data_IF_959058832694
#
_entry.id   IF_959058832694
#
_cell.length_a   1.000
_cell.length_b   1.000
_cell.length_c   1.000
_cell.angle_alpha   90.00
_cell.angle_beta   90.00
_cell.angle_gamma   90.00
#
_symmetry.space_group_name_H-M   'P 1'
#
loop_
_entity.id
_entity.type
_entity.pdbx_description
1 polymer ?
#
# COMPACT_ATOMS: atom_id res chain seq x y z
N UNK A 1 3.36 11.88 19.52
CA UNK A 1 2.27 12.82 18.82
C UNK A 1 1.35 13.19 20.06
N UNK A 2 1.14 14.72 19.79
CA UNK A 2 0.68 15.31 21.51
C UNK A 2 -0.99 14.92 21.61
N UNK A 3 -0.98 14.79 22.18
CA UNK A 3 -2.93 14.38 22.84
C UNK A 3 -3.34 15.59 24.04
N UNK A 4 -4.66 16.22 23.36
CA UNK A 4 -5.41 16.97 23.97
C UNK A 4 -6.77 16.57 24.82
N UNK A 5 -6.79 16.40 25.70
CA UNK A 5 -8.46 15.87 26.29
C UNK A 5 -9.04 16.86 26.86
N UNK A 6 -10.50 17.13 26.46
CA UNK A 6 -10.95 17.91 27.33
C UNK A 6 -12.96 16.91 27.55
N UNK A 7 -12.71 17.16 29.10
CA UNK A 7 -14.13 16.60 29.42
C UNK A 7 -15.26 17.51 29.83
N UNK A 8 -16.45 17.01 29.47
CA UNK A 8 -17.52 17.60 29.65
C UNK A 8 -18.00 19.08 29.08
N UNK A 9 -16.94 19.61 27.97
CA UNK A 9 -17.30 20.44 27.25
C UNK A 9 -18.29 20.88 25.97
N UNK A 10 -19.19 19.40 25.96
CA UNK A 10 -19.62 19.07 24.61
C UNK A 10 -19.13 19.14 23.36
N UNK A 11 -17.88 18.82 23.33
CA UNK A 11 -16.91 18.47 22.24
C UNK A 11 -17.73 18.17 20.79
N UNK A 12 -18.73 16.86 21.34
CA UNK A 12 -19.23 16.12 20.62
C UNK A 12 -20.72 17.25 19.47
N UNK A 13 -20.58 18.43 20.22
CA UNK A 13 -21.74 19.63 19.10
C UNK A 13 -20.75 20.74 18.36
N UNK A 14 -19.57 20.50 18.23
CA UNK A 14 -18.60 21.14 17.51
C UNK A 14 -19.43 21.07 16.16
N UNK A 15 -19.54 22.14 15.57
CA UNK A 15 -19.53 22.14 13.71
C UNK A 15 -18.91 22.68 12.95
N UNK A 16 -17.68 23.22 13.19
CA UNK A 16 -16.99 24.21 12.51
C UNK A 16 -15.41 23.64 13.05
N UNK A 17 -14.84 23.62 12.27
CA UNK A 17 -13.02 23.32 12.43
C UNK A 17 -12.44 24.78 13.24
N UNK A 18 -13.18 25.96 13.18
CA UNK A 18 -12.58 26.93 14.16
C UNK A 18 -12.91 26.82 15.36
N UNK A 19 -13.94 26.05 15.79
CA UNK A 19 -14.57 26.20 16.91
C UNK A 19 -13.48 25.21 17.89
N UNK A 20 -12.92 23.83 16.70
CA UNK A 20 -12.30 23.22 17.65
C UNK A 20 -10.64 23.77 17.46
N UNK A 21 -10.40 24.68 17.08
CA UNK A 21 -8.94 25.52 17.11
C UNK A 21 -9.10 26.42 18.39
N UNK A 22 -10.32 26.60 18.13
CA UNK A 22 -10.36 28.07 19.42
C UNK A 22 -10.85 27.11 20.60
N UNK A 23 -11.04 25.75 20.79
CA UNK A 23 -11.30 24.93 21.58
C UNK A 23 -9.84 24.55 22.19
N UNK A 24 -8.95 24.23 21.19
CA UNK A 24 -7.46 23.34 21.42
C UNK A 24 -6.21 24.83 21.98
N UNK A 25 -6.66 25.58 21.12
CA UNK A 25 -5.53 27.04 21.82
C UNK A 25 -6.19 27.84 22.92
N UNK A 26 -7.70 27.76 23.47
CA UNK A 26 -8.06 29.22 24.55
C UNK A 26 -8.52 28.06 25.31
N UNK A 27 -9.24 27.06 25.70
CA UNK A 27 -9.38 26.06 26.69
C UNK A 27 -8.15 25.35 27.24
N UNK A 28 -7.86 25.14 28.31
CA UNK A 28 -6.59 24.66 28.98
C UNK A 28 -7.22 23.00 29.29
N UNK A 29 -6.88 21.89 28.43
CA UNK A 29 -7.23 20.82 28.38
C UNK A 29 -7.23 19.92 30.04
N UNK A 30 -8.23 18.95 30.00
CA UNK A 30 -8.09 18.19 31.17
C UNK A 30 -6.49 17.45 31.04
N UNK A 31 -6.50 16.52 30.38
CA UNK A 31 -5.22 16.33 30.08
C UNK A 31 -4.66 16.50 28.87
N UNK A 32 -3.03 16.22 29.17
CA UNK A 32 -2.10 16.65 27.85
C UNK A 32 -1.24 15.08 27.81
N UNK A 33 -1.01 14.20 27.10
CA UNK A 33 0.10 12.98 26.75
C UNK A 33 0.41 13.47 25.90
N UNK A 34 2.34 12.47 25.68
CA UNK A 34 2.23 12.26 24.50
C UNK A 34 2.03 10.63 24.28
N UNK A 35 1.17 10.72 23.16
CA UNK A 35 0.46 9.75 22.50
C UNK A 35 1.40 8.69 21.59
N UNK A 36 1.45 7.56 21.73
CA UNK A 36 2.38 6.56 21.20
C UNK A 36 1.44 5.85 20.05
N UNK A 37 -0.21 5.91 20.33
CA UNK A 37 -0.98 5.57 19.25
C UNK A 37 -2.25 6.11 19.49
N UNK A 38 -3.67 6.20 18.45
CA UNK A 38 -4.31 7.55 18.89
C UNK A 38 -5.81 6.38 19.41
N UNK A 39 -5.26 6.16 19.99
CA UNK A 39 -6.92 5.80 20.96
C UNK A 39 -6.59 6.56 22.39
N UNK A 40 -8.20 6.39 22.39
CA UNK A 40 -8.30 7.75 24.02
C UNK A 40 -9.60 6.78 24.10
N UNK A 41 -9.95 6.23 25.86
CA UNK A 41 -10.76 5.67 26.67
C UNK A 41 -10.61 6.46 27.80
N UNK A 42 -11.64 6.50 28.43
CA UNK A 42 -11.41 7.24 29.94
C UNK A 42 -11.46 5.86 30.93
N UNK A 43 -10.63 5.99 32.16
CA UNK A 43 -10.42 5.35 32.80
C UNK A 43 -11.72 4.82 33.87
N UNK A 44 -12.20 3.81 34.26
CA UNK A 44 -13.72 2.79 34.65
C UNK A 44 -13.31 4.23 36.48
N UNK A 45 -14.62 4.99 36.53
CA UNK A 45 -14.85 5.96 37.57
C UNK A 45 -14.30 7.05 37.34
N UNK A 46 -13.89 8.11 36.36
CA UNK A 46 -13.19 9.08 36.22
C UNK A 46 -14.32 10.03 36.46
N UNK A 47 -14.20 11.04 37.60
CA UNK A 47 -14.94 11.63 38.64
C UNK A 47 -15.32 13.16 37.46
N UNK A 48 -16.56 13.20 36.67
CA UNK A 48 -16.50 14.28 35.60
C UNK A 48 -16.65 13.75 34.26
N UNK A 49 -16.82 12.13 34.44
CA UNK A 49 -17.32 11.45 32.93
C UNK A 49 -18.84 11.46 32.54
N UNK A 50 -19.56 12.19 33.91
CA UNK A 50 -21.08 12.27 33.42
C UNK A 50 -21.26 12.52 32.09
N UNK A 51 -20.62 13.21 31.29
CA UNK A 51 -21.11 14.03 29.78
C UNK A 51 -19.83 12.88 28.67
N UNK A 52 -19.73 13.05 27.29
CA UNK A 52 -18.93 12.55 26.96
C UNK A 52 -17.48 13.84 26.82
N UNK A 53 -16.43 13.43 25.79
CA UNK A 53 -15.02 13.98 25.91
C UNK A 53 -15.05 13.99 24.19
N UNK A 54 -14.18 15.00 24.45
CA UNK A 54 -13.23 15.57 22.73
C UNK A 54 -12.28 15.16 22.95
N UNK A 55 -11.39 14.82 22.02
CA UNK A 55 -9.56 14.45 22.21
C UNK A 55 -9.36 15.04 20.50
N UNK A 56 -8.14 15.71 20.52
CA UNK A 56 -7.43 16.26 19.79
C UNK A 56 -5.99 15.82 19.24
N UNK A 57 -5.66 15.19 18.67
CA UNK A 57 -4.17 14.81 18.33
C UNK A 57 -3.71 15.68 17.48
N UNK A 58 -2.26 15.81 17.83
CA UNK A 58 -1.78 16.78 16.99
C UNK A 58 -0.29 16.62 16.99
N UNK A 59 0.34 16.97 15.63
CA UNK A 59 1.93 16.90 15.89
C UNK A 59 2.11 16.36 14.47
N UNK A 60 3.56 15.65 14.46
CA UNK A 60 4.15 15.30 13.02
C UNK A 60 3.38 14.27 12.56
N UNK A 61 3.66 13.25 11.43
CA UNK A 61 3.29 12.38 10.74
C UNK A 61 4.18 11.84 9.80
N UNK A 62 4.79 10.53 10.14
CA UNK A 62 6.46 10.58 9.21
C UNK A 62 5.69 9.55 7.94
N UNK A 63 5.70 9.65 7.33
CA UNK A 63 4.95 8.88 5.50
C UNK A 63 6.57 8.43 5.19
N UNK A 64 6.90 7.20 5.19
CA UNK A 64 8.09 6.40 5.12
C UNK A 64 8.31 6.26 3.13
N UNK A 65 7.17 6.39 2.50
CA UNK A 65 7.00 6.15 0.78
C UNK A 65 6.23 6.90 0.94
N UNK A 66 6.23 7.96 -0.50
CA UNK A 66 4.79 8.30 -0.81
C UNK A 66 3.72 7.14 -1.59
N UNK A 67 2.90 7.98 -1.74
CA UNK A 67 1.83 7.14 -1.96
C UNK A 67 0.46 7.56 -0.83
N UNK A 68 -1.00 6.84 -1.55
CA UNK A 68 -2.15 6.65 -1.03
C UNK A 68 -2.06 6.10 0.40
N UNK A 69 -2.93 7.22 1.52
CA UNK A 69 -3.08 6.89 2.15
C UNK A 69 -4.58 7.24 3.17
N UNK A 70 -5.14 6.13 3.69
CA UNK A 70 -6.53 6.20 4.06
C UNK A 70 -6.18 6.29 5.51
N UNK A 71 -7.11 7.34 6.49
CA UNK A 71 -6.71 7.81 7.63
C UNK A 71 -8.17 7.51 8.26
N UNK A 72 -8.81 6.63 9.14
CA UNK A 72 -10.09 6.16 9.58
C UNK A 72 -10.03 7.29 11.20
N UNK A 73 -10.82 8.24 11.36
CA UNK A 73 -11.90 8.76 12.52
C UNK A 73 -12.88 7.89 13.17
N UNK A 74 -12.52 7.55 14.21
CA UNK A 74 -14.06 7.31 15.25
C UNK A 74 -14.21 7.80 16.27
N UNK A 75 -15.73 8.02 16.57
CA UNK A 75 -16.09 8.97 17.32
C UNK A 75 -17.35 9.41 16.97
N UNK A 76 -18.26 10.18 17.64
CA UNK A 76 -19.33 10.65 17.72
C UNK A 76 -19.52 12.07 17.07
N UNK A 77 -18.15 12.69 16.72
CA UNK A 77 -17.92 14.50 15.86
C UNK A 77 -16.76 13.78 15.38
N UNK A 78 -16.12 13.67 14.52
CA UNK A 78 -15.07 13.53 13.53
C UNK A 78 -14.25 14.74 12.60
N UNK A 79 -13.31 15.01 12.53
CA UNK A 79 -12.26 15.75 11.41
C UNK A 79 -10.55 15.58 11.36
N UNK A 80 -10.50 15.81 10.25
CA UNK A 80 -9.36 15.60 10.04
C UNK A 80 -8.79 16.39 8.99
N UNK A 81 -7.01 17.17 9.50
CA UNK A 81 -6.47 18.21 8.51
C UNK A 81 -4.80 17.82 9.20
N UNK A 82 -4.48 17.51 7.28
CA UNK A 82 -2.92 17.13 7.24
C UNK A 82 -2.92 18.53 6.16
N UNK A 83 -1.16 18.85 6.57
CA UNK A 83 -0.58 20.37 6.27
C UNK A 83 -1.19 20.88 6.00
N UNK A 84 -2.62 21.49 6.96
CA UNK A 84 -2.90 22.41 6.76
C UNK A 84 -4.09 22.31 5.71
N UNK A 85 -4.69 21.54 5.00
CA UNK A 85 -6.03 21.12 4.76
C UNK A 85 -6.84 20.35 4.93
N UNK A 86 -8.10 20.84 5.29
CA UNK A 86 -9.17 19.74 5.82
C UNK A 86 -9.37 19.18 5.08
N UNK A 87 -9.18 17.62 5.41
CA UNK A 87 -9.60 16.22 4.62
C UNK A 87 -10.90 16.18 4.91
N UNK A 88 -11.40 16.06 6.33
CA UNK A 88 -12.90 15.93 6.88
C UNK A 88 -13.33 17.22 7.37
N UNK A 89 -14.28 17.95 7.30
CA UNK A 89 -14.93 18.80 7.88
C UNK A 89 -15.46 18.26 9.14
N UNK A 90 -16.03 18.88 10.09
CA UNK A 90 -16.83 18.93 11.11
C UNK A 90 -18.13 18.12 10.99
N UNK A 91 -17.87 16.67 10.77
CA UNK A 91 -19.31 15.99 11.24
C UNK A 91 -19.59 14.82 11.68
N UNK A 92 -20.94 14.34 11.98
CA UNK A 92 -20.96 13.08 12.82
C UNK A 92 -20.63 12.16 12.37
N UNK A 93 -20.41 10.94 13.11
CA UNK A 93 -20.01 9.25 12.75
C UNK A 93 -18.52 9.32 12.12
N UNK A 94 -18.04 7.96 12.49
CA UNK A 94 -16.98 7.34 12.00
C UNK A 94 -17.22 7.35 10.38
N UNK A 95 -15.67 8.90 10.06
CA UNK A 95 -15.00 8.95 8.78
C UNK A 95 -13.82 8.42 8.47
N UNK A 96 -13.48 7.88 6.86
CA UNK A 96 -12.60 8.06 6.64
C UNK A 96 -12.37 8.79 5.57
N UNK A 97 -11.07 9.08 5.28
CA UNK A 97 -10.37 10.39 4.30
C UNK A 97 -9.23 9.22 3.62
N UNK A 98 -8.99 9.35 1.93
CA UNK A 98 -8.47 9.09 1.67
C UNK A 98 -7.76 10.28 0.86
N UNK A 99 -5.93 10.42 1.00
CA UNK A 99 -5.49 11.61 0.76
C UNK A 99 -3.84 10.72 0.44
N UNK A 100 -3.43 11.81 -0.95
CA UNK A 100 -2.02 11.22 -0.92
C UNK A 100 -0.63 11.99 -0.28
N UNK A 101 0.42 11.16 0.56
CA UNK A 101 0.75 11.94 1.37
C UNK A 101 2.32 11.45 0.65
N UNK A 102 3.28 12.60 0.20
CA UNK A 102 4.65 12.23 -0.33
C UNK A 102 5.69 11.46 1.40
N UNK A 103 7.09 11.15 0.31
CA UNK A 103 8.04 10.92 1.41
C UNK A 103 8.07 12.08 2.26
N UNK A 104 8.00 11.40 3.81
CA UNK A 104 8.61 12.91 5.01
C UNK A 104 7.32 13.00 5.76
N UNK A 105 7.46 14.05 6.23
CA UNK A 105 6.76 15.07 7.25
C UNK A 105 5.86 15.72 7.12
N UNK A 106 4.65 14.94 7.32
CA UNK A 106 3.35 15.74 7.83
C UNK A 106 2.95 16.56 8.65
N UNK A 107 2.52 17.62 9.01
CA UNK A 107 1.52 17.98 10.25
C UNK A 107 0.51 17.44 10.25
N UNK A 108 -0.31 16.43 11.03
CA UNK A 108 -1.23 15.62 11.08
C UNK A 108 -2.50 16.58 12.40
N UNK A 109 -3.38 16.77 12.16
CA UNK A 109 -4.17 16.97 13.55
C UNK A 109 -5.68 16.69 12.83
N UNK A 110 -5.89 15.87 14.07
CA UNK A 110 -7.20 14.93 14.31
C UNK A 110 -8.34 15.29 15.39
N UNK A 111 -9.44 15.25 14.98
CA UNK A 111 -10.67 15.51 16.00
C UNK A 111 -11.36 14.37 16.22
N UNK A 112 -11.45 13.99 17.58
CA UNK A 112 -12.29 13.36 18.16
C UNK A 112 -13.08 13.44 19.07
N UNK A 113 -14.59 13.05 18.96
CA UNK A 113 -15.07 13.03 20.15
C UNK A 113 -16.29 12.54 20.63
N UNK A 114 -17.27 12.02 21.77
CA UNK A 114 -17.80 11.37 21.99
C UNK A 114 -18.88 11.74 22.56
N UNK A 115 -20.02 11.44 22.73
CA UNK A 115 -21.23 11.80 23.44
C UNK A 115 -21.34 11.19 25.37
N UNK A 116 -20.66 9.85 24.85
CA UNK A 116 -20.35 8.61 26.00
C UNK A 116 -19.15 8.55 26.93
N UNK A 117 -18.63 8.67 27.96
CA UNK A 117 -17.35 8.68 28.42
C UNK A 117 -16.99 6.82 28.40
N UNK A 118 -17.96 5.62 28.38
CA UNK A 118 -17.56 4.40 28.06
C UNK A 118 -17.27 3.91 26.22
N UNK A 119 -17.67 5.14 25.48
CA UNK A 119 -16.98 4.95 24.47
C UNK A 119 -15.41 5.31 23.94
N UNK A 120 -15.09 4.15 23.47
CA UNK A 120 -13.57 4.81 22.69
C UNK A 120 -13.95 5.89 21.50
N UNK A 121 -12.61 6.72 21.32
CA UNK A 121 -12.65 7.19 20.23
C UNK A 121 -11.23 6.99 19.82
N UNK A 122 -11.29 6.60 18.49
CA UNK A 122 -9.95 6.23 17.81
C UNK A 122 -9.35 6.65 16.57
N UNK A 123 -8.14 6.79 16.25
CA UNK A 123 -7.81 7.04 14.65
C UNK A 123 -6.98 5.75 14.40
N UNK A 124 -7.08 5.51 12.85
CA UNK A 124 -6.24 4.45 12.20
C UNK A 124 -6.05 4.85 11.04
N UNK A 125 -5.29 4.27 10.41
CA UNK A 125 -4.13 4.35 9.49
C UNK A 125 -4.03 3.32 8.41
N UNK A 126 -4.23 3.09 7.16
CA UNK A 126 -3.71 2.62 6.18
C UNK A 126 -2.77 3.08 5.22
N UNK A 127 -2.28 2.24 4.90
CA UNK A 127 -0.93 2.94 3.58
C UNK A 127 -0.84 1.95 2.50
N UNK A 128 -0.57 2.78 1.14
CA UNK A 128 -0.99 1.86 0.11
C UNK A 128 -0.03 1.20 0.24
N UNK A 129 -0.36 -0.52 0.18
CA UNK A 129 0.23 -1.49 -0.18
C UNK A 129 0.03 -2.67 -1.73
N UNK A 130 0.25 -2.14 -2.72
CA UNK A 130 0.78 -2.87 -3.89
C UNK A 130 0.10 -4.16 -4.26
N UNK A 131 0.68 -4.77 -2.98
CA UNK A 131 0.63 -6.54 -2.96
C UNK A 131 -1.13 -6.63 -2.24
N UNK A 132 -1.70 -5.51 -1.87
CA UNK A 132 -2.97 -6.17 -1.49
C UNK A 132 -3.72 -5.36 -1.40
N UNK A 133 -5.13 -5.78 -2.06
CA UNK A 133 -5.88 -5.54 -2.89
C UNK A 133 -6.89 -5.11 -1.45
N UNK A 134 -6.93 -5.27 -0.58
CA UNK A 134 -7.72 -5.18 0.72
C UNK A 134 -6.91 -4.23 1.42
N UNK A 135 -7.91 -2.46 2.09
CA UNK A 135 -7.45 -1.74 2.39
C UNK A 135 -7.34 -2.24 3.73
N UNK A 136 -6.13 -2.86 4.94
CA UNK A 136 -6.27 -2.99 6.01
C UNK A 136 -6.18 -1.51 6.70
N UNK A 137 -6.67 -1.26 7.53
CA UNK A 137 -6.56 -0.30 8.47
C UNK A 137 -6.06 -0.63 10.37
N UNK A 138 -4.67 -0.29 10.49
CA UNK A 138 -4.13 -0.43 11.50
C UNK A 138 -4.25 0.51 12.19
N UNK A 139 -3.86 0.11 14.10
CA UNK A 139 -3.70 1.64 14.49
C UNK A 139 -2.55 2.14 14.54
N UNK A 140 -2.60 3.38 14.39
CA UNK A 140 -1.01 4.19 14.53
C UNK A 140 -0.02 3.59 15.55
N UNK A 141 1.42 3.77 15.21
CA UNK A 141 2.40 3.16 16.00
C UNK A 141 3.34 4.36 16.45
N UNK A 142 4.04 3.87 17.59
CA UNK A 142 5.17 4.85 17.52
C UNK A 142 6.05 5.49 17.07
N UNK A 143 6.38 4.76 15.54
CA UNK A 143 7.25 4.89 15.11
C UNK A 143 6.64 5.90 13.70
N UNK A 144 5.08 5.86 13.73
CA UNK A 144 4.74 6.98 12.73
C UNK A 144 4.83 8.40 13.13
N UNK A 145 5.49 8.46 14.44
CA UNK A 145 5.49 9.68 14.99
C UNK A 145 7.07 10.27 15.03
N UNK A 146 7.59 9.10 15.07
CA UNK A 146 9.44 9.15 15.01
C UNK A 146 10.04 10.11 14.61
N UNK A 147 10.73 11.45 15.00
CA UNK A 147 11.10 12.34 14.24
C UNK A 147 12.37 12.28 14.07
N UNK A 148 13.30 11.29 15.10
CA UNK A 148 14.78 10.70 14.91
C UNK A 148 14.74 9.86 14.06
N UNK A 149 13.89 9.65 13.43
CA UNK A 149 13.92 8.67 12.08
C UNK A 149 14.48 9.40 10.85
N UNK A 150 15.81 8.50 10.43
CA UNK A 150 16.14 9.15 8.56
C UNK A 150 15.47 9.67 7.37
N UNK A 151 14.17 8.95 7.93
CA UNK A 151 13.10 9.06 7.16
C UNK A 151 11.83 10.17 7.24
N UNK A 152 12.26 10.96 8.52
CA UNK A 152 11.59 12.03 9.12
C UNK A 152 12.34 13.56 8.49
N UNK A 153 11.94 13.43 7.28
CA UNK A 153 12.72 14.65 6.54
C UNK A 153 11.19 15.50 6.28
N UNK A 154 11.71 16.94 6.08
CA UNK A 154 10.02 17.76 5.34
C UNK A 154 9.63 17.34 4.13
N UNK A 155 8.48 16.70 3.67
CA UNK A 155 7.76 16.34 2.91
C UNK A 155 8.26 16.92 1.71
N UNK A 156 8.29 16.58 0.14
CA UNK A 156 8.39 17.52 -1.19
C UNK A 156 7.29 18.24 -0.69
N UNK A 157 7.16 19.65 -0.79
CA UNK A 157 6.68 20.05 -2.07
C UNK A 157 6.16 19.92 -3.24
N UNK A 158 4.71 19.70 -3.39
CA UNK A 158 4.18 19.62 -5.04
C UNK A 158 4.15 21.23 -5.23
N UNK A 159 4.48 21.06 -6.68
CA UNK A 159 3.82 22.61 -7.62
C UNK A 159 2.37 22.62 -7.18
N UNK A 160 1.38 23.77 -6.46
CA UNK A 160 0.07 23.84 -7.20
C UNK A 160 -0.14 23.55 -8.35
N UNK A 161 -1.53 22.88 -8.59
CA UNK A 161 -1.72 22.28 -10.05
C UNK A 161 -1.93 23.99 -10.90
N UNK A 162 -0.87 24.09 -11.83
CA UNK A 162 -2.05 25.75 -12.45
C UNK A 162 -2.78 25.43 -13.57
N UNK A 163 -3.27 26.16 -13.29
CA UNK A 163 -4.84 26.36 -14.54
C UNK A 163 -4.77 27.57 -15.38
N UNK A 164 -5.30 27.31 -16.68
CA UNK A 164 -5.20 28.13 -17.53
C UNK A 164 -6.49 28.26 -18.15
N UNK A 165 -7.44 29.26 -17.96
CA UNK A 165 -8.30 28.92 -18.36
C UNK A 165 -9.14 30.03 -19.11
N UNK A 166 -9.87 29.86 -20.91
CA UNK A 166 -10.36 30.67 -21.51
C UNK A 166 -11.59 30.34 -21.51
N UNK A 167 -12.10 31.10 -22.70
CA UNK A 167 -14.17 30.98 -23.08
C UNK A 167 -13.65 29.73 -23.56
N UNK A 168 -12.59 29.36 -24.41
CA UNK A 168 -13.05 28.16 -25.38
C UNK A 168 -12.01 27.03 -24.78
N UNK A 169 -10.99 27.39 -24.22
CA UNK A 169 -10.07 25.91 -23.98
C UNK A 169 -9.36 26.24 -22.45
N UNK A 170 -9.51 25.28 -21.48
CA UNK A 170 -9.18 24.78 -20.56
C UNK A 170 -8.03 24.06 -20.27
N UNK A 171 -6.68 24.35 -20.04
CA UNK A 171 -5.49 23.39 -19.65
C UNK A 171 -5.02 23.63 -18.05
N UNK A 172 -4.62 22.46 -17.79
CA UNK A 172 -4.62 22.02 -16.36
C UNK A 172 -3.54 21.46 -16.65
N UNK A 173 -2.18 21.88 -15.75
CA UNK A 173 -1.17 21.17 -15.55
C UNK A 173 -0.54 21.29 -14.14
N UNK A 174 0.00 19.95 -13.97
CA UNK A 174 0.64 19.72 -12.51
C UNK A 174 1.57 18.96 -12.46
N UNK A 175 2.47 18.09 -11.74
CA UNK A 175 3.32 17.69 -11.44
C UNK A 175 3.04 15.54 -11.78
N UNK A 176 3.63 15.38 -12.53
CA UNK A 176 3.35 13.84 -13.10
C UNK A 176 2.84 12.75 -12.40
N UNK A 177 1.90 12.46 -12.93
CA UNK A 177 1.34 11.33 -12.18
C UNK A 177 0.96 9.82 -13.08
N UNK A 178 1.14 8.86 -12.38
CA UNK A 178 1.27 7.03 -12.34
C UNK A 178 -0.38 6.69 -12.22
N UNK A 179 -1.35 7.20 -13.44
CA UNK A 179 -2.82 7.48 -13.31
C UNK A 179 -3.49 5.76 -14.34
N UNK A 180 -4.04 5.15 -13.66
CA UNK A 180 -5.48 4.46 -14.34
C UNK A 180 -6.38 5.05 -14.97
N UNK A 181 -7.04 5.74 -14.83
CA UNK A 181 -8.05 6.84 -14.84
C UNK A 181 -7.79 8.32 -14.08
N UNK A 182 -8.75 9.02 -15.08
CA UNK A 182 -8.72 10.32 -15.33
C UNK A 182 -10.19 10.24 -15.01
N UNK A 183 -10.74 11.59 -13.93
CA UNK A 183 -12.56 11.93 -13.88
C UNK A 183 -12.08 13.39 -14.20
N UNK A 184 -12.89 13.87 -14.73
CA UNK A 184 -12.88 15.51 -15.12
C UNK A 184 -14.37 15.92 -14.84
N UNK A 185 -14.73 16.36 -13.86
CA UNK A 185 -16.44 16.55 -13.04
C UNK A 185 -16.18 18.57 -12.86
N UNK A 186 -18.06 18.69 -13.16
CA UNK A 186 -18.18 19.79 -13.48
C UNK A 186 -19.10 20.05 -12.17
N UNK A 187 -19.10 20.71 -11.33
CA UNK A 187 -20.21 20.33 -10.02
C UNK A 187 -21.56 21.72 -10.55
N UNK A 188 -20.86 22.91 -10.95
CA UNK A 188 -21.66 23.71 -11.29
C UNK A 188 -21.06 24.84 -12.92
N UNK A 189 -22.43 24.82 -13.20
CA UNK A 189 -22.42 25.41 -14.73
C UNK A 189 -23.48 27.01 -15.10
N UNK A 190 -23.21 28.25 -15.50
CA UNK A 190 -24.11 28.81 -15.82
C UNK A 190 -25.01 28.45 -17.38
N UNK A 191 -26.31 28.26 -17.17
CA UNK A 191 -27.27 28.04 -18.23
C UNK A 191 -27.68 26.13 -18.53
N UNK A 192 -27.79 25.85 -19.39
CA UNK A 192 -28.45 24.36 -19.65
C UNK A 192 -28.07 23.11 -19.87
N UNK A 193 -26.50 23.58 -20.15
CA UNK A 193 -25.39 22.29 -20.56
C UNK A 193 -24.21 23.08 -20.47
N UNK A 194 -23.00 22.27 -20.36
CA UNK A 194 -22.00 22.26 -20.62
C UNK A 194 -21.85 21.38 -21.96
N UNK A 195 -20.89 22.18 -23.00
CA UNK A 195 -20.63 21.24 -24.23
C UNK A 195 -19.17 20.48 -24.00
N UNK A 196 -18.38 19.79 -24.18
CA UNK A 196 -16.75 19.54 -24.53
C UNK A 196 -16.88 19.11 -25.75
N UNK A 197 -15.82 19.65 -26.59
CA UNK A 197 -15.41 19.04 -27.98
C UNK A 197 -14.56 18.51 -28.18
N UNK A 198 -13.45 18.73 -26.97
CA UNK A 198 -12.17 18.07 -27.36
C UNK A 198 -11.29 17.92 -25.68
N UNK A 199 -11.19 16.59 -26.01
CA UNK A 199 -9.95 16.19 -24.97
C UNK A 199 -9.38 15.64 -24.83
N UNK A 200 -7.54 16.40 -24.58
CA UNK A 200 -6.33 15.70 -24.26
C UNK A 200 -5.78 15.41 -23.11
N UNK A 201 -4.83 14.29 -23.03
CA UNK A 201 -4.40 13.82 -22.10
C UNK A 201 -3.04 13.69 -22.55
N UNK A 202 -2.34 14.77 -21.56
CA UNK A 202 -0.73 14.87 -22.19
C UNK A 202 0.51 14.27 -20.95
N UNK A 203 1.24 13.60 -22.01
CA UNK A 203 2.54 13.12 -20.72
C UNK A 203 3.23 14.11 -20.14
N UNK A 204 4.42 13.38 -19.41
CA UNK A 204 5.69 14.67 -18.67
C UNK A 204 6.45 15.15 -20.08
N UNK A 205 6.48 14.63 -21.77
CA UNK A 205 7.22 15.48 -22.27
C UNK A 205 5.72 15.74 -23.51
N UNK A 206 6.63 17.79 -24.11
CA UNK A 206 5.72 18.30 -24.73
C UNK A 206 5.46 17.44 -25.83
N UNK A 207 3.65 17.63 -26.10
CA UNK A 207 3.51 16.75 -27.17
C UNK A 207 3.24 15.37 -27.40
N UNK A 208 3.42 14.61 -26.08
CA UNK A 208 3.17 13.51 -25.53
C UNK A 208 1.91 13.44 -25.60
N UNK A 209 0.93 12.93 -26.27
CA UNK A 209 -0.52 12.60 -25.60
C UNK A 209 -0.96 11.13 -25.80
N UNK A 210 -1.50 10.71 -24.48
CA UNK A 210 -2.24 9.42 -24.40
C UNK A 210 -3.53 9.53 -24.67
N UNK A 211 -4.42 10.92 -24.64
CA UNK A 211 -5.43 10.78 -25.19
C UNK A 211 -5.71 11.77 -26.42
N UNK A 212 -6.01 12.02 -27.59
CA UNK A 212 -6.66 10.86 -28.06
C UNK A 212 -5.07 9.45 -28.73
N UNK A 213 -5.47 8.55 -28.10
CA UNK A 213 -5.32 7.35 -28.45
C UNK A 213 -4.61 7.35 -29.98
N UNK A 214 -3.20 6.56 -30.66
CA UNK A 214 -3.15 6.90 -32.30
C UNK A 214 -3.51 5.76 -33.08
N UNK A 215 -4.01 4.79 -31.98
CA UNK A 215 -4.53 3.06 -32.65
C UNK A 215 -6.11 3.80 -33.33
N UNK A 216 -6.24 3.59 -34.61
CA UNK A 216 -7.17 3.03 -35.21
C UNK A 216 -7.96 1.71 -35.28
N UNK A 217 -8.94 2.47 -33.86
CA UNK A 217 -9.78 1.10 -33.64
C UNK A 217 -10.82 0.12 -34.91
N UNK A 218 -10.96 1.31 -35.95
CA UNK A 218 -11.58 0.76 -37.17
C UNK A 218 -10.69 0.18 -37.82
N UNK A 219 -9.38 0.13 -37.96
CA UNK A 219 -8.58 -0.56 -38.49
C UNK A 219 -8.56 -2.14 -38.02
N UNK A 220 -8.77 -2.46 -36.64
CA UNK A 220 -8.89 -4.12 -35.75
C UNK A 220 -9.78 -4.81 -36.71
N UNK A 221 -10.51 -4.03 -37.25
CA UNK A 221 -12.04 -4.83 -38.12
C UNK A 221 -11.60 -5.90 -39.09
N UNK A 222 -9.99 -5.41 -39.83
CA UNK A 222 -9.57 -5.69 -40.74
C UNK A 222 -8.36 -7.08 -40.75
N UNK A 223 -7.96 -7.23 -39.71
CA UNK A 223 -7.11 -8.16 -39.82
C UNK A 223 -7.43 -9.46 -39.11
N UNK A 224 -6.59 -10.31 -39.71
CA UNK A 224 -6.71 -11.81 -39.37
C UNK A 224 -6.19 -12.23 -37.37
N UNK A 225 -6.34 -11.02 -37.06
CA UNK A 225 -5.99 -11.51 -35.36
C UNK A 225 -7.40 -11.22 -34.58
N UNK A 226 -7.29 -12.56 -33.91
CA UNK A 226 -8.27 -12.85 -32.82
C UNK A 226 -8.16 -11.68 -31.58
N UNK A 227 -8.43 -10.65 -31.49
CA UNK A 227 -8.24 -9.36 -30.58
C UNK A 227 -8.84 -9.84 -29.20
N UNK A 228 -7.89 -9.69 -28.27
CA UNK A 228 -9.26 -10.76 -26.97
C UNK A 228 -8.70 -9.81 -25.88
N UNK A 229 -9.55 -8.94 -25.10
CA UNK A 229 -9.49 -8.62 -23.81
C UNK A 229 -9.53 -8.57 -22.55
N UNK A 230 -9.28 -8.47 -21.46
CA UNK A 230 -9.11 -9.10 -20.08
C UNK A 230 -10.77 -9.04 -20.05
N UNK A 231 -10.96 -10.89 -19.29
CA UNK A 231 -12.41 -10.86 -19.12
C UNK A 231 -12.81 -11.57 -20.27
N UNK A 232 -12.41 -11.37 -21.28
CA UNK A 232 -12.82 -12.64 -22.04
C UNK A 232 -12.85 -13.87 -21.63
N UNK A 233 -13.58 -15.28 -22.60
CA UNK A 233 -13.34 -16.17 -22.43
C UNK A 233 -13.57 -16.96 -23.92
N UNK A 234 -12.49 -17.85 -24.39
CA UNK A 234 -11.92 -18.06 -25.02
C UNK A 234 -12.47 -19.71 -24.88
N UNK A 235 -13.09 -20.35 -25.63
CA UNK A 235 -13.79 -21.32 -25.67
C UNK A 235 -13.51 -22.60 -27.01
N UNK A 236 -12.14 -23.37 -26.47
CA UNK A 236 -12.15 -24.05 -27.00
C UNK A 236 -13.09 -25.60 -27.59
N UNK A 237 -13.72 -25.96 -28.63
CA UNK A 237 -14.21 -27.46 -28.53
C UNK A 237 -13.70 -28.30 -29.24
N UNK A 238 -13.51 -29.60 -29.10
CA UNK A 238 -13.02 -30.78 -29.84
C UNK A 238 -13.98 -32.03 -29.96
N UNK A 239 -14.49 -32.01 -30.94
CA UNK A 239 -14.74 -33.71 -31.40
C UNK A 239 -13.49 -34.84 -31.46
N UNK A 240 -13.61 -35.75 -30.21
CA UNK A 240 -13.13 -37.20 -30.30
C UNK A 240 -13.86 -37.87 -31.02
N UNK A 241 -13.54 -38.11 -31.61
CA UNK A 241 -14.46 -39.22 -33.19
C UNK A 241 -13.90 -40.52 -32.49
N UNK A 242 -12.66 -40.81 -31.72
CA UNK A 242 -12.54 -42.38 -31.28
C UNK A 242 -12.89 -42.87 -30.23
N UNK A 243 -13.19 -42.00 -28.81
CA UNK A 243 -13.99 -42.04 -27.94
C UNK A 243 -15.25 -42.44 -28.10
N UNK A 244 -15.84 -42.64 -28.56
CA UNK A 244 -17.38 -43.32 -28.15
C UNK A 244 -18.18 -43.28 -26.70
N UNK A 245 -18.86 -42.04 -27.00
CA UNK A 245 -19.94 -42.29 -25.34
C UNK A 245 -20.70 -43.67 -25.73
N UNK A 246 -21.24 -44.30 -25.04
CA UNK A 246 -22.07 -45.70 -24.97
C UNK A 246 -22.70 -45.95 -25.75
N UNK A 247 -23.72 -44.56 -26.38
CA UNK A 247 -24.55 -44.13 -27.07
C UNK A 247 -23.87 -44.64 -28.59
N UNK A 248 -22.62 -44.90 -28.73
CA UNK A 248 -21.87 -44.94 -30.33
C UNK A 248 -22.05 -43.50 -30.70
N UNK A 249 -22.00 -42.00 -30.17
CA UNK A 249 -21.76 -40.86 -30.49
C UNK A 249 -20.25 -40.46 -30.23
N UNK A 250 -19.53 -39.67 -31.10
CA UNK A 250 -18.30 -38.84 -30.93
C UNK A 250 -18.30 -37.94 -29.32
N UNK A 251 -17.58 -37.67 -28.70
CA UNK A 251 -17.44 -37.15 -27.34
C UNK A 251 -17.14 -35.64 -27.71
N UNK A 252 -18.12 -34.64 -27.55
CA UNK A 252 -17.52 -33.36 -27.60
C UNK A 252 -16.82 -32.65 -26.31
N UNK A 253 -15.57 -32.23 -26.10
CA UNK A 253 -14.78 -31.95 -25.17
C UNK A 253 -15.40 -30.32 -25.44
N UNK A 254 -15.11 -29.73 -24.29
CA UNK A 254 -14.85 -28.53 -23.98
C UNK A 254 -14.08 -27.67 -22.97
N UNK A 255 -13.41 -26.93 -23.41
CA UNK A 255 -12.46 -26.25 -22.32
C UNK A 255 -12.46 -24.82 -22.86
N UNK A 256 -12.54 -24.05 -21.52
CA UNK A 256 -12.51 -22.36 -21.42
C UNK A 256 -10.95 -22.13 -20.83
N UNK A 257 -11.15 -20.66 -21.65
CA UNK A 257 -9.73 -20.20 -20.63
C UNK A 257 -10.09 -18.12 -20.85
N UNK A 258 -10.37 -18.06 -19.59
CA UNK A 258 -10.49 -16.77 -18.99
C UNK A 258 -9.13 -15.78 -19.47
N UNK A 259 -9.14 -15.06 -20.48
CA UNK A 259 -8.35 -14.37 -20.73
C UNK A 259 -7.71 -12.53 -19.47
N UNK A 260 -6.84 -13.18 -18.85
CA UNK A 260 -6.43 -12.12 -17.77
C UNK A 260 -5.35 -12.06 -17.93
N UNK A 261 -4.66 -10.78 -17.28
CA UNK A 261 -3.24 -10.95 -16.65
C UNK A 261 -3.16 -10.98 -15.13
N UNK A 262 -1.92 -11.69 -14.82
CA UNK A 262 -1.12 -12.55 -14.06
C UNK A 262 -0.59 -10.85 -12.81
N UNK A 263 -1.37 -10.79 -11.77
CA UNK A 263 -1.04 -9.82 -11.05
C UNK A 263 0.55 -10.11 -10.65
N UNK A 264 1.66 -10.04 -10.73
CA UNK A 264 2.74 -10.22 -10.77
C UNK A 264 3.26 -10.51 -8.58
N UNK A 265 4.06 -11.52 -8.73
CA UNK A 265 4.55 -11.44 -7.04
C UNK A 265 6.17 -10.98 -7.14
N UNK A 266 6.44 -10.42 -6.04
CA UNK A 266 7.97 -10.34 -6.26
C UNK A 266 8.18 -10.89 -4.60
N UNK A 267 8.93 -11.70 -4.17
CA UNK A 267 9.60 -12.56 -3.18
C UNK A 267 11.21 -12.58 -2.76
N UNK A 268 12.08 -12.40 -1.64
CA UNK A 268 12.64 -12.78 -1.04
C UNK A 268 12.86 -14.23 -0.69
N UNK A 269 13.63 -14.69 -0.79
CA UNK A 269 13.24 -16.60 -0.34
C UNK A 269 15.20 -16.77 -0.59
N UNK A 270 14.68 -17.87 -0.01
CA UNK A 270 16.20 -18.60 0.77
C UNK A 270 15.58 -20.04 0.45
N UNK A 271 16.71 -21.52 0.41
CA UNK A 271 16.56 -22.58 0.53
C UNK A 271 16.92 -23.39 1.41
N UNK A 272 16.52 -24.00 2.19
CA UNK A 272 17.08 -24.97 2.82
C UNK A 272 16.95 -26.54 2.05
N UNK A 273 18.23 -27.11 2.85
CA UNK A 273 18.14 -28.43 2.13
C UNK A 273 18.37 -29.24 3.21
N UNK A 274 17.41 -29.98 3.14
CA UNK A 274 17.51 -31.44 4.46
C UNK A 274 17.39 -32.83 3.65
N UNK A 275 18.52 -33.41 4.14
CA UNK A 275 18.55 -35.10 3.67
C UNK A 275 17.87 -35.87 4.64
N UNK A 276 16.73 -36.44 3.70
CA UNK A 276 15.87 -37.27 3.92
C UNK A 276 16.82 -38.77 4.02
N UNK A 277 16.14 -39.58 5.09
CA UNK A 277 16.58 -40.80 5.76
C UNK A 277 17.13 -41.58 4.54
N UNK A 278 16.20 -41.57 3.40
CA UNK A 278 16.20 -42.45 2.10
C UNK A 278 17.69 -41.84 1.62
N UNK A 279 18.19 -40.98 2.09
CA UNK A 279 19.66 -40.35 1.21
C UNK A 279 18.83 -39.19 0.23
N UNK A 280 17.80 -39.05 -0.09
CA UNK A 280 17.35 -37.65 -1.07
C UNK A 280 17.82 -36.37 -0.38
N UNK A 281 17.63 -35.55 -1.20
CA UNK A 281 17.94 -33.90 -0.61
C UNK A 281 16.52 -33.59 -1.38
N UNK A 282 15.82 -32.97 0.06
CA UNK A 282 14.56 -32.23 -0.58
C UNK A 282 14.79 -30.43 -0.19
N UNK A 283 14.60 -29.90 -1.06
CA UNK A 283 14.96 -28.49 -0.58
C UNK A 283 13.43 -27.60 -0.44
N UNK A 284 13.75 -27.30 0.31
CA UNK A 284 12.22 -26.54 1.29
C UNK A 284 12.58 -24.77 0.75
N UNK A 285 11.46 -24.36 0.06
CA UNK A 285 11.75 -22.52 -0.30
C UNK A 285 11.05 -22.02 0.91
N UNK A 286 11.99 -21.40 1.60
CA UNK A 286 10.91 -20.58 2.50
C UNK A 286 11.50 -18.69 1.99
N UNK A 287 10.26 -17.82 2.81
CA UNK A 287 10.70 -16.54 2.56
C UNK A 287 12.00 -16.06 3.65
N UNK A 288 12.73 -15.36 2.87
CA UNK A 288 13.79 -14.63 3.72
C UNK A 288 13.69 -13.22 4.02
N UNK A 289 13.20 -13.16 5.09
CA UNK A 289 12.59 -11.43 6.04
C UNK A 289 13.78 -11.10 6.33
N UNK A 290 15.33 -11.73 6.95
CA UNK A 290 16.39 -11.19 7.36
C UNK A 290 17.58 -11.58 6.86
N UNK A 291 19.13 -10.90 7.08
CA UNK A 291 19.93 -11.53 6.56
C UNK A 291 20.96 -10.78 7.46
N UNK A 292 22.07 -11.40 7.66
CA UNK A 292 23.49 -11.06 7.86
C UNK A 292 24.57 -9.73 6.72
N UNK A 293 25.12 -9.47 7.09
CA UNK A 293 26.04 -9.01 5.23
C UNK A 293 26.92 -10.35 5.29
N UNK A 294 26.74 -10.09 4.14
CA UNK A 294 27.64 -11.37 3.59
C UNK A 294 26.75 -13.21 3.38
N UNK A 295 25.31 -12.73 3.64
CA UNK A 295 24.46 -13.78 3.24
C UNK A 295 23.67 -13.45 1.92
N UNK A 296 23.40 -14.52 1.20
CA UNK A 296 22.66 -14.08 -0.05
C UNK A 296 20.98 -13.91 -0.15
N UNK A 297 20.76 -12.86 -1.04
CA UNK A 297 18.94 -12.70 -0.69
C UNK A 297 19.22 -13.83 -2.89
N UNK A 298 17.44 -14.42 -2.56
CA UNK A 298 17.09 -14.94 -3.80
C UNK A 298 16.38 -14.20 -4.12
N UNK A 299 16.17 -13.25 -5.08
CA UNK A 299 14.92 -12.75 -5.30
C UNK A 299 13.82 -13.99 -6.54
N UNK A 300 12.76 -14.27 -6.27
CA UNK A 300 11.92 -14.53 -7.05
C UNK A 300 10.55 -13.39 -7.38
N UNK A 301 10.68 -13.37 -9.00
CA UNK A 301 9.31 -12.92 -9.47
C UNK A 301 8.78 -13.91 -9.93
N UNK A 302 7.41 -13.90 -9.96
CA UNK A 302 5.99 -14.82 -10.50
C UNK A 302 5.36 -13.46 -11.22
N UNK A 303 5.53 -13.77 -12.64
CA UNK A 303 4.90 -13.29 -13.41
C UNK A 303 4.70 -13.74 -14.65
N UNK A 304 3.65 -14.86 -15.02
CA UNK A 304 3.11 -15.51 -16.27
C UNK A 304 2.95 -14.71 -17.72
N UNK A 305 2.77 -13.20 -17.32
CA UNK A 305 2.74 -12.26 -18.70
C UNK A 305 4.38 -12.33 -19.04
N UNK A 306 5.11 -12.42 -18.59
CA UNK A 306 6.45 -12.15 -19.18
C UNK A 306 6.95 -13.79 -19.92
N UNK A 307 6.69 -14.38 -19.40
CA UNK A 307 7.23 -15.79 -20.69
C UNK A 307 6.06 -15.78 -22.06
N UNK A 308 7.02 -15.30 -23.07
CA UNK A 308 6.97 -14.77 -23.86
C UNK A 308 7.28 -15.79 -24.95
N UNK A 309 8.37 -16.98 -25.02
CA UNK A 309 8.93 -17.38 -25.94
C UNK A 309 9.01 -18.75 -25.39
N UNK A 310 9.74 -19.82 -26.13
CA UNK A 310 10.05 -21.06 -25.91
C UNK A 310 11.27 -21.43 -25.52
N UNK A 311 11.56 -20.42 -25.03
CA UNK A 311 13.40 -20.58 -23.68
C UNK A 311 13.06 -19.50 -22.65
N UNK A 312 13.76 -19.68 -21.63
CA UNK A 312 13.86 -18.99 -20.58
C UNK A 312 13.87 -17.27 -20.81
N UNK A 313 12.65 -17.26 -20.11
CA UNK A 313 13.22 -15.42 -20.46
C UNK A 313 13.65 -14.69 -19.24
N UNK A 314 13.56 -13.16 -19.66
CA UNK A 314 14.58 -12.49 -18.80
C UNK A 314 13.56 -11.18 -18.31
N UNK A 315 14.08 -10.63 -16.74
CA UNK A 315 13.10 -9.43 -16.47
C UNK A 315 13.86 -8.83 -15.74
N UNK A 316 13.91 -7.48 -16.33
CA UNK A 316 14.49 -6.48 -15.57
C UNK A 316 13.72 -6.40 -13.71
N UNK A 317 14.55 -6.03 -13.33
CA UNK A 317 14.35 -5.50 -12.04
C UNK A 317 15.56 -4.64 -10.89
N UNK A 318 14.70 -3.95 -9.65
CA UNK A 318 15.36 -3.43 -8.90
C UNK A 318 16.06 -3.73 -7.75
N UNK A 319 17.07 -3.17 -7.42
CA UNK A 319 17.10 -3.53 -5.77
C UNK A 319 18.01 -2.11 -5.34
N UNK A 320 17.66 -1.57 -4.35
CA UNK A 320 17.72 -0.70 -3.78
C UNK A 320 17.94 -0.73 -2.65
N UNK A 321 18.84 -0.32 -1.54
CA UNK A 321 19.19 -0.45 -0.32
C UNK A 321 19.43 1.00 0.83
N UNK A 322 18.31 1.06 0.78
CA UNK A 322 17.12 2.14 1.98
C UNK A 322 16.28 3.39 0.86
N UNK A 323 17.09 4.21 0.77
CA UNK A 323 16.89 5.66 -0.07
C UNK A 323 17.83 5.47 -0.80
N UNK A 324 18.70 4.78 -1.05
CA UNK A 324 19.63 4.89 -2.14
C UNK A 324 19.53 4.79 -3.77
N UNK A 325 20.18 5.03 -4.35
CA UNK A 325 19.85 5.12 -6.14
C UNK A 325 19.38 3.69 -6.54
N UNK A 326 18.30 3.43 -7.64
CA UNK A 326 18.17 1.44 -7.78
C UNK A 326 19.54 1.30 -8.38
N UNK A 327 19.46 0.26 -8.54
CA UNK A 327 20.69 -0.86 -8.95
C UNK A 327 19.32 -1.63 -9.89
N UNK A 328 19.37 -1.90 -11.31
CA UNK A 328 19.04 -2.13 -12.23
C UNK A 328 19.73 -3.77 -12.34
N UNK A 329 19.02 -4.83 -12.01
CA UNK A 329 19.45 -6.23 -11.80
C UNK A 329 18.61 -7.43 -13.01
N UNK A 330 18.90 -8.24 -13.49
CA UNK A 330 18.25 -9.06 -14.43
C UNK A 330 18.25 -10.67 -13.97
N UNK A 331 16.72 -11.41 -13.92
CA UNK A 331 16.38 -12.11 -13.18
C UNK A 331 16.29 -13.45 -14.38
N UNK A 332 16.35 -14.44 -14.45
CA UNK A 332 16.12 -15.82 -15.24
C UNK A 332 14.96 -16.37 -14.84
N UNK A 333 14.49 -16.99 -16.02
CA UNK A 333 13.14 -18.01 -15.53
C UNK A 333 13.52 -19.31 -15.30
N UNK A 334 13.03 -19.81 -14.41
CA UNK A 334 14.03 -21.31 -13.77
C UNK A 334 13.88 -22.33 -14.41
N UNK A 335 12.68 -22.58 -15.26
CA UNK A 335 12.49 -23.73 -16.48
C UNK A 335 11.72 -22.82 -17.80
N UNK A 336 11.62 -23.93 -18.39
CA UNK A 336 10.83 -23.52 -19.93
C UNK A 336 9.32 -23.42 -19.41
N UNK A 337 8.97 -22.14 -19.62
CA UNK A 337 7.42 -21.73 -19.48
C UNK A 337 7.27 -21.94 -18.28
N UNK A 338 7.89 -21.30 -17.52
CA UNK A 338 7.67 -21.29 -15.95
C UNK A 338 6.99 -20.36 -15.34
N UNK A 339 7.31 -19.35 -16.28
CA UNK A 339 6.87 -17.64 -15.61
C UNK A 339 7.48 -17.35 -14.48
N UNK A 340 8.48 -17.81 -13.83
CA UNK A 340 9.32 -17.68 -12.40
C UNK A 340 10.63 -17.57 -13.02
N UNK A 341 10.84 -15.96 -12.49
CA UNK A 341 12.34 -15.37 -12.90
C UNK A 341 13.14 -15.69 -11.46
N UNK A 342 14.28 -16.20 -11.13
CA UNK A 342 14.80 -16.15 -10.08
C UNK A 342 16.19 -15.01 -10.52
N UNK A 343 17.00 -14.98 -9.35
CA UNK A 343 18.34 -14.09 -9.32
C UNK A 343 18.57 -13.84 -8.09
N UNK A 344 20.21 -14.51 -7.67
CA UNK A 344 20.76 -14.59 -6.49
C UNK A 344 21.37 -12.99 -6.67
N UNK A 345 21.52 -12.41 -5.52
CA UNK A 345 22.28 -11.65 -5.16
C UNK A 345 22.99 -11.99 -3.72
N UNK A 346 24.47 -11.64 -4.23
CA UNK A 346 25.34 -11.78 -2.76
C UNK A 346 25.93 -10.08 -2.20
N UNK A 347 25.96 -10.40 -0.78
CA UNK A 347 26.02 -9.05 0.03
C UNK A 347 27.35 -9.47 0.48
N UNK A 348 27.74 -8.36 1.03
CA UNK A 348 28.32 -8.20 1.78
C UNK A 348 29.04 -6.58 2.53
N UNK A 349 29.58 -6.60 3.95
CA UNK A 349 29.83 -6.09 4.67
C UNK A 349 30.81 -4.48 4.28
N UNK A 350 31.64 -4.78 3.20
CA UNK A 350 32.59 -3.88 2.61
C UNK A 350 31.99 -4.02 0.97
N UNK A 351 33.07 -2.97 0.16
CA UNK A 351 32.90 -2.42 -1.49
C UNK A 351 33.70 -3.69 -1.62
N UNK A 352 32.75 -4.62 -2.43
CA UNK A 352 33.21 -5.24 -3.17
C UNK A 352 32.22 -5.77 -4.65
N UNK A 353 33.16 -5.81 -5.57
CA UNK A 353 32.69 -5.54 -7.23
C UNK A 353 31.78 -7.43 -7.66
N UNK A 354 30.71 -6.71 -7.91
CA UNK A 354 29.70 -8.06 -8.17
C UNK A 354 28.49 -7.87 -7.16
N UNK A 355 29.10 -7.64 -5.94
CA UNK A 355 28.12 -8.09 -4.31
C UNK A 355 27.50 -6.55 -4.13
N UNK A 356 26.56 -6.76 -3.17
CA UNK A 356 25.27 -5.91 -3.05
C UNK A 356 26.15 -5.63 -1.86
N UNK A 357 26.83 -4.11 -1.29
CA UNK A 357 27.20 -4.21 0.05
C UNK A 357 25.93 -3.35 0.82
N UNK A 358 25.82 -3.81 2.12
CA UNK A 358 24.64 -3.59 3.11
C UNK A 358 25.64 -3.22 4.77
N UNK A 359 24.79 -2.79 5.12
CA UNK A 359 25.30 -2.59 6.11
C UNK A 359 24.20 -3.21 7.30
N UNK A 360 24.41 -2.95 9.28
CA UNK A 360 23.64 -3.57 9.54
C UNK A 360 22.37 -2.11 10.44
N UNK A 361 21.04 -2.82 9.92
CA UNK A 361 20.23 -2.21 10.11
C UNK A 361 19.78 -1.02 8.88
N UNK A 362 20.45 -1.59 7.59
CA UNK A 362 19.67 -1.04 6.32
C UNK A 362 18.61 -1.90 5.88
N UNK A 363 18.27 -1.34 4.88
CA UNK A 363 16.80 -2.41 4.17
C UNK A 363 17.06 -2.62 2.91
N UNK A 364 16.68 -3.36 2.48
CA UNK A 364 17.05 -3.87 0.98
C UNK A 364 15.28 -4.47 0.25
N UNK A 365 15.35 -3.21 -0.82
CA UNK A 365 13.56 -3.88 -1.45
C UNK A 365 14.44 -4.15 -2.65
N UNK A 366 13.61 -5.18 -3.05
CA UNK A 366 13.51 -5.79 -4.19
C UNK A 366 12.23 -5.29 -5.24
N UNK A 367 12.73 -4.43 -6.46
CA UNK A 367 11.40 -3.63 -7.06
C UNK A 367 11.09 -4.26 -8.45
N UNK A 368 10.01 -4.62 -8.82
CA UNK A 368 9.76 -5.19 -9.90
C UNK A 368 8.66 -4.43 -10.66
N UNK A 369 8.61 -4.15 -11.95
CA UNK A 369 7.55 -3.37 -12.25
C UNK A 369 6.81 -4.38 -13.14
N UNK A 370 5.43 -4.17 -12.67
CA UNK A 370 4.56 -5.16 -12.78
C UNK A 370 3.87 -4.33 -14.16
N UNK A 371 4.39 -4.50 -15.44
CA UNK A 371 3.34 -3.40 -16.46
C UNK A 371 1.82 -3.84 -16.79
N UNK A 372 1.23 -5.09 -16.43
CA UNK A 372 0.28 -5.32 -16.76
C UNK A 372 -0.36 -6.22 -15.74
N UNK A 373 -1.51 -5.82 -14.98
CA UNK A 373 -2.27 -6.66 -14.01
C UNK A 373 -4.09 -6.35 -14.11
N UNK A 374 -4.71 -6.94 -13.12
CA UNK A 374 -5.68 -6.46 -12.78
C UNK A 374 -5.69 -5.93 -11.47
N UNK A 375 -4.91 -5.66 -10.38
CA UNK A 375 -5.03 -4.87 -9.57
C UNK A 375 -3.61 -4.33 -9.52
N UNK A 376 -3.16 -3.11 -9.27
CA UNK A 376 -4.58 -2.21 -9.60
C UNK A 376 -5.14 -1.56 -11.16
N UNK A 377 -5.01 -2.54 -11.63
CA UNK A 377 -4.95 -2.48 -13.36
C UNK A 377 -4.51 -1.22 -13.98
N UNK A 378 -2.85 -1.17 -13.54
CA UNK A 378 -2.15 -0.01 -14.45
C UNK A 378 -0.88 -0.75 -13.98
N UNK A 379 -0.05 0.14 -14.29
CA UNK A 379 1.58 -0.48 -14.41
C UNK A 379 2.19 0.13 -12.72
N UNK A 380 2.39 -1.25 -12.11
CA UNK A 380 2.48 -0.78 -10.60
C UNK A 380 3.83 -1.24 -9.97
N UNK A 381 4.73 -0.89 -9.16
CA UNK A 381 5.96 -1.53 -8.67
C UNK A 381 5.33 -1.91 -7.79
N UNK A 382 6.11 -3.70 -7.91
CA UNK A 382 5.95 -4.88 -7.03
C UNK A 382 7.00 -4.71 -6.35
N UNK A 383 7.19 -5.15 -4.44
CA UNK A 383 8.02 -5.35 -3.70
C UNK A 383 8.61 -6.34 -2.93
N UNK A 384 9.08 -6.42 -2.41
CA UNK A 384 9.75 -7.74 -1.55
C UNK A 384 10.96 -6.36 -0.63
N UNK A 385 10.50 -6.79 0.59
CA UNK A 385 11.46 -6.19 1.57
C UNK A 385 12.78 -7.11 2.30
N UNK A 386 13.78 -6.88 2.55
CA UNK A 386 14.77 -7.36 3.65
C UNK A 386 15.25 -6.73 4.14
N UNK A 387 14.87 -7.17 6.04
CA UNK A 387 15.73 -6.55 6.70
C UNK A 387 17.80 -6.90 6.95
N UNK A 388 18.16 -6.08 7.29
CA UNK A 388 19.77 -6.82 7.61
C UNK A 388 19.83 -6.04 9.33
N UNK A 389 20.28 -7.12 9.98
CA UNK A 389 19.93 -7.58 11.21
C UNK A 389 20.70 -6.39 12.12
N UNK A 390 19.95 -6.14 13.03
CA UNK A 390 20.81 -5.05 13.93
C UNK A 390 20.56 -5.69 15.07
N UNK A 391 21.59 -5.77 15.75
CA UNK A 391 21.89 -5.96 17.36
C UNK A 391 21.10 -5.18 18.18
N UNK A 392 20.06 -5.68 18.64
CA UNK A 392 19.50 -4.64 19.96
C UNK A 392 19.89 -5.59 21.20
N UNK A 393 19.72 -4.28 22.43
CA UNK A 393 20.25 -5.37 23.88
C UNK A 393 18.54 -6.48 24.05
N UNK A 394 18.88 -7.52 24.37
CA UNK A 394 18.30 -8.56 24.49
C UNK A 394 17.58 -8.42 26.27
N UNK A 395 15.94 -8.39 25.81
CA UNK A 395 15.03 -7.98 26.77
C UNK A 395 14.80 -9.34 27.49
N UNK A 396 15.65 -9.69 28.66
CA UNK A 396 15.07 -11.21 29.51
C UNK A 396 14.32 -11.16 30.49
N UNK A 397 12.88 -12.11 30.35
CA UNK A 397 12.03 -11.83 31.58
C UNK A 397 12.22 -12.98 31.96
N UNK A 398 12.41 -12.79 33.19
CA UNK A 398 12.07 -14.13 33.58
C UNK A 398 10.98 -14.40 34.22
N UNK A 399 9.78 -15.04 33.87
CA UNK A 399 9.14 -15.60 34.54
C UNK A 399 9.12 -16.66 35.81
N UNK A 400 8.38 -16.05 37.52
CA UNK A 400 8.36 -17.34 37.94
C UNK A 400 7.13 -17.93 37.62
N UNK A 401 7.22 -19.31 37.59
CA UNK A 401 5.74 -20.35 37.60
C UNK A 401 5.92 -21.22 39.40
N UNK A 402 4.81 -20.22 40.11
CA UNK A 402 4.53 -21.06 41.27
C UNK A 402 3.80 -22.00 40.68
N UNK A 403 4.67 -23.48 41.07
CA UNK A 403 4.39 -24.82 41.11
C UNK A 403 3.94 -24.93 42.27
N UNK A 404 2.33 -24.81 42.60
CA UNK A 404 1.22 -24.93 43.98
C UNK A 404 1.37 -26.25 43.65
N UNK A 405 2.15 -27.02 44.41
CA UNK A 405 2.33 -28.79 44.57
C UNK A 405 0.56 -29.14 45.19
N UNK A 406 0.03 -30.20 44.38
CA UNK A 406 -1.53 -30.73 44.71
C UNK A 406 -1.34 -30.75 46.05
N UNK A 407 -2.62 -30.50 46.77
CA UNK A 407 -3.35 -30.38 48.15
C UNK A 407 -3.08 -32.26 48.03
N UNK A 408 -2.30 -33.00 49.52
CA UNK A 408 -2.03 -34.44 49.60
C UNK A 408 -3.13 -34.41 50.22
N UNK A 409 -3.97 -33.88 50.75
CA UNK A 409 -5.17 -34.27 51.32
C UNK A 409 -6.46 -34.46 50.34
N UNK A 410 -6.80 -34.09 48.95
CA UNK A 410 -7.34 -34.50 48.09
C UNK A 410 -6.58 -36.23 47.41
N UNK A 411 -7.01 -36.52 47.79
CA UNK A 411 -7.54 -38.51 47.77
C UNK A 411 -8.56 -38.84 47.81
#
# INVERSE_FOLDING_TARGET
>A
MTERVFYGNRAYRLTTWDQVVNMAKNSQPDEETQATDLEHSLPEGTENAKGGYGVVWFGKLVQPRAGAVRIAVNGYTTALAVDGTLHLDIARGNRTADIWLDQGTHNLTIFAATTNANQTVTARIARANHNAEQVNLIPFQKEDFDLTSPLARPAVERKPTQAEISETEWNFTFDPYDLRFTRFVIEEYLGEAVAVNHFEIGGSEPNLFYIPTQADVLSLANNNVLEIAGGDVVEATYTDEFTQLQSGASRLLTKELTATYYNAVVSSIAYDFTRQTNGAVSTIRKELMRIDPGERITVEIVDYDRDQTNKPDKVQFEVIVNDNDPIPLEATENDDYSGIFTKEIDTTAEKEDGKLTVKQGDRVYLRYLDMQNTFPGHAVPREAEVHVNQPTNGLVRILETRSIPGDPERN
#
